data_IF_761795529027
#
_entry.id   IF_761795529027
#
_cell.length_a   1.000
_cell.length_b   1.000
_cell.length_c   1.000
_cell.angle_alpha   90.00
_cell.angle_beta   90.00
_cell.angle_gamma   90.00
#
_symmetry.space_group_name_H-M   'P 1'
#
loop_
_entity.id
_entity.type
_entity.pdbx_description
1 polymer ?
#
# COMPACT_ATOMS: atom_id res chain seq x y z
N UNK A 1 10.96 24.68 25.15
CA UNK A 1 9.18 24.35 24.96
C UNK A 1 9.16 26.27 24.92
N UNK A 2 8.94 26.98 23.57
CA UNK A 2 8.22 28.54 23.70
C UNK A 2 6.88 28.42 24.25
N UNK A 3 7.14 29.40 25.22
CA UNK A 3 5.45 29.43 25.78
C UNK A 3 4.24 30.31 24.79
N UNK A 4 3.55 29.09 24.77
CA UNK A 4 2.13 29.48 24.32
C UNK A 4 2.06 30.79 24.73
N UNK A 5 1.43 31.58 24.08
CA UNK A 5 0.89 32.88 24.10
C UNK A 5 -0.45 32.43 23.98
N UNK A 6 -1.49 33.66 24.79
CA UNK A 6 -3.25 32.90 25.06
C UNK A 6 -3.62 32.87 26.35
N UNK A 7 -4.88 33.04 26.30
CA UNK A 7 -5.97 32.56 27.35
C UNK A 7 -4.91 31.28 28.34
N UNK A 8 -4.72 31.45 29.50
CA UNK A 8 -4.11 30.43 30.12
C UNK A 8 -4.77 29.62 30.67
N UNK A 9 -5.74 29.07 30.62
CA UNK A 9 -6.61 27.48 30.71
C UNK A 9 -6.69 26.94 29.54
N UNK A 10 -6.20 27.95 28.29
CA UNK A 10 -6.42 27.07 26.76
C UNK A 10 -4.78 26.66 26.84
N UNK A 11 -3.77 27.46 27.29
CA UNK A 11 -2.69 27.04 27.31
C UNK A 11 -2.40 25.58 28.20
N UNK A 12 -2.78 26.10 29.52
CA UNK A 12 -3.07 24.11 30.46
C UNK A 12 -3.64 22.79 29.78
N UNK A 13 -4.83 23.87 29.05
CA UNK A 13 -4.87 22.26 28.22
C UNK A 13 -4.51 21.91 27.06
N UNK A 14 -3.79 22.95 26.48
CA UNK A 14 -2.84 22.36 25.54
C UNK A 14 -1.57 21.39 26.02
N UNK A 15 -1.43 21.51 27.44
CA UNK A 15 -0.46 21.20 27.89
C UNK A 15 -0.33 19.95 28.26
N UNK A 16 -1.41 19.96 28.67
CA UNK A 16 -2.56 18.55 29.83
C UNK A 16 -2.74 17.67 28.52
N UNK A 17 -3.07 18.30 27.29
CA UNK A 17 -3.74 17.07 26.48
C UNK A 17 -2.26 16.47 25.85
N UNK A 18 -1.08 17.43 25.47
CA UNK A 18 0.07 17.37 24.75
C UNK A 18 0.58 16.48 25.86
N UNK A 19 1.00 16.20 27.33
CA UNK A 19 1.27 15.37 28.22
C UNK A 19 0.68 14.53 28.10
N UNK A 20 -0.87 14.22 27.40
CA UNK A 20 -1.37 13.17 28.09
C UNK A 20 -1.20 12.27 26.60
N UNK A 21 -1.08 13.30 25.83
CA UNK A 21 -0.98 12.17 24.19
C UNK A 21 0.29 11.71 24.00
N UNK A 22 1.67 12.52 24.58
CA UNK A 22 2.88 12.22 24.59
C UNK A 22 2.55 10.49 25.30
N UNK A 23 2.21 10.85 26.91
CA UNK A 23 2.03 9.14 27.28
C UNK A 23 1.57 8.41 26.20
N UNK A 24 0.37 8.30 25.93
CA UNK A 24 -0.63 7.72 25.03
C UNK A 24 0.20 7.33 23.62
N UNK A 25 1.11 8.11 22.98
CA UNK A 25 1.62 8.23 21.65
C UNK A 25 2.96 6.86 21.82
N UNK A 26 3.62 7.52 23.05
CA UNK A 26 4.90 6.92 23.43
C UNK A 26 4.05 5.20 23.60
N UNK A 27 3.02 5.35 24.81
CA UNK A 27 2.47 4.20 24.97
C UNK A 27 1.98 3.34 23.71
N UNK A 28 1.37 4.38 22.16
CA UNK A 28 0.98 3.51 21.26
C UNK A 28 2.07 3.17 20.33
N UNK A 29 3.54 4.24 20.41
CA UNK A 29 4.72 3.44 19.72
C UNK A 29 4.95 2.36 20.21
N UNK A 30 5.18 2.47 21.90
CA UNK A 30 5.59 1.44 22.68
C UNK A 30 4.79 -0.28 22.20
N UNK A 31 3.74 0.20 22.13
CA UNK A 31 2.27 -0.95 21.59
C UNK A 31 2.78 -1.11 19.81
N UNK A 32 2.91 -0.81 19.25
CA UNK A 32 3.19 -0.42 17.73
C UNK A 32 4.55 -1.12 17.77
N UNK A 33 5.76 -0.63 18.17
CA UNK A 33 7.05 -1.67 18.20
C UNK A 33 7.05 -2.85 18.96
N UNK A 34 5.97 -2.94 20.10
CA UNK A 34 5.51 -4.11 20.76
C UNK A 34 4.35 -4.64 20.39
N UNK A 35 3.86 -4.51 19.61
CA UNK A 35 3.01 -4.91 18.75
C UNK A 35 3.67 -5.75 17.41
N UNK A 36 4.38 -5.28 16.69
CA UNK A 36 5.44 -6.26 15.61
C UNK A 36 6.32 -6.59 16.39
N UNK A 37 6.39 -7.09 17.91
CA UNK A 37 6.86 -7.76 19.10
C UNK A 37 5.65 -8.44 19.82
N UNK A 38 4.19 -8.35 19.70
CA UNK A 38 3.12 -9.11 20.37
C UNK A 38 2.71 -8.12 21.81
N UNK A 39 1.99 -6.77 21.81
CA UNK A 39 1.48 -5.79 22.83
C UNK A 39 0.48 -4.80 22.26
N UNK A 40 -0.61 -4.28 22.57
CA UNK A 40 -2.05 -3.57 22.45
C UNK A 40 -2.15 -2.27 22.95
N UNK A 41 -3.11 -1.13 22.22
CA UNK A 41 -3.53 -0.38 22.33
C UNK A 41 -3.97 1.24 21.71
N UNK A 42 -5.71 1.52 21.15
CA UNK A 42 -5.86 2.50 21.02
C UNK A 42 -7.32 3.29 22.03
N UNK A 43 -7.27 4.69 22.09
CA UNK A 43 -8.82 5.65 22.73
C UNK A 43 -9.47 6.29 22.09
N UNK A 44 -10.95 5.92 21.84
CA UNK A 44 -11.74 6.57 21.50
C UNK A 44 -12.05 8.02 22.03
N UNK A 45 -11.93 7.99 23.34
CA UNK A 45 -12.39 9.34 23.89
C UNK A 45 -11.67 10.49 23.94
N UNK A 46 -10.44 10.14 23.38
CA UNK A 46 -9.47 11.54 23.03
C UNK A 46 -9.87 11.99 21.55
N UNK A 47 -10.32 11.71 20.77
CA UNK A 47 -10.98 12.04 19.61
C UNK A 47 -12.03 12.69 20.11
N UNK A 48 -13.16 12.36 20.62
CA UNK A 48 -14.37 12.72 20.82
C UNK A 48 -13.89 14.86 21.69
N UNK A 49 -13.37 14.45 22.70
CA UNK A 49 -12.73 15.75 23.12
C UNK A 49 -11.59 16.74 22.12
N UNK A 50 -11.26 16.25 21.38
CA UNK A 50 -10.52 17.32 20.23
C UNK A 50 -11.55 17.42 19.05
N UNK A 51 -12.54 16.63 18.86
CA UNK A 51 -13.45 17.52 17.83
C UNK A 51 -14.18 18.63 18.35
N UNK A 52 -14.63 18.70 19.85
CA UNK A 52 -15.32 19.32 20.56
C UNK A 52 -14.87 20.77 20.96
N UNK A 53 -13.12 20.61 20.86
CA UNK A 53 -12.04 21.61 21.32
C UNK A 53 -12.01 22.20 19.67
N UNK A 54 -12.12 22.23 18.94
CA UNK A 54 -11.76 22.56 17.33
C UNK A 54 -13.07 23.19 16.87
N UNK A 55 -13.94 23.13 17.62
CA UNK A 55 -15.67 23.92 17.02
C UNK A 55 -15.30 25.29 17.37
N UNK A 56 -14.77 25.77 18.48
CA UNK A 56 -14.58 26.78 19.26
C UNK A 56 -14.29 28.02 18.59
N UNK A 57 -15.08 29.32 18.68
CA UNK A 57 -15.02 30.54 17.86
C UNK A 57 -14.27 31.12 18.14
N UNK A 58 -13.37 30.93 19.31
CA UNK A 58 -12.02 32.03 19.78
C UNK A 58 -10.74 31.03 19.44
N UNK A 59 -10.78 30.59 18.65
CA UNK A 59 -9.36 29.99 18.21
C UNK A 59 -8.04 30.52 17.01
N UNK A 60 -6.77 30.97 17.91
CA UNK A 60 -6.10 31.46 17.73
C UNK A 60 -5.37 30.26 15.99
N UNK A 61 -5.04 31.19 15.01
CA UNK A 61 -4.62 30.36 14.07
C UNK A 61 -3.73 29.40 14.34
N UNK A 62 -2.72 29.41 15.26
CA UNK A 62 -1.71 28.43 15.56
C UNK A 62 -2.81 27.06 16.26
N UNK A 63 -3.49 27.35 17.29
CA UNK A 63 -4.25 26.50 17.62
C UNK A 63 -5.51 25.54 17.11
N UNK A 64 -5.96 26.29 15.98
CA UNK A 64 -7.04 25.93 14.72
C UNK A 64 -6.01 24.86 14.67
N UNK A 65 -4.53 24.99 13.61
CA UNK A 65 -3.79 24.19 13.32
C UNK A 65 -3.58 23.21 14.12
N UNK A 66 -3.13 22.85 15.51
CA UNK A 66 -2.85 22.30 16.44
C UNK A 66 -3.86 21.55 16.55
N UNK A 67 -5.13 21.61 16.73
CA UNK A 67 -6.18 20.79 16.98
C UNK A 67 -6.57 19.84 15.66
N UNK A 68 -6.41 20.57 14.44
CA UNK A 68 -7.02 20.37 13.43
C UNK A 68 -5.93 19.04 12.95
N UNK A 69 -4.47 19.33 13.18
CA UNK A 69 -3.75 18.24 13.40
C UNK A 69 -4.15 16.78 13.93
N UNK A 70 -4.45 17.07 15.22
CA UNK A 70 -4.84 16.07 16.48
C UNK A 70 -6.16 15.05 15.81
N UNK A 71 -6.92 16.43 16.14
CA UNK A 71 -8.28 15.43 15.31
C UNK A 71 -8.06 14.49 13.89
N UNK A 72 -7.40 14.83 13.06
CA UNK A 72 -7.15 14.06 11.97
C UNK A 72 -6.00 12.94 12.25
N UNK A 73 -5.08 12.85 13.05
CA UNK A 73 -4.65 11.88 13.84
C UNK A 73 -5.13 10.76 14.21
N UNK A 74 -6.24 11.24 15.31
CA UNK A 74 -7.06 10.80 16.28
C UNK A 74 -8.42 9.73 14.99
N UNK A 75 -8.84 10.66 14.27
CA UNK A 75 -9.92 9.74 13.49
C UNK A 75 -9.39 8.49 12.52
N UNK A 76 -7.86 8.51 12.12
CA UNK A 76 -7.17 7.71 11.58
C UNK A 76 -7.12 6.18 12.29
N UNK A 77 -7.07 6.38 13.64
CA UNK A 77 -7.28 5.35 14.12
C UNK A 77 -8.16 4.65 15.19
N UNK A 78 -9.32 5.89 15.49
CA UNK A 78 -10.54 5.42 15.89
C UNK A 78 -11.69 5.05 15.57
N UNK A 79 -11.85 3.64 15.38
CA UNK A 79 -13.95 3.49 15.08
C UNK A 79 -14.66 3.53 16.27
N UNK A 80 -15.51 4.32 16.33
CA UNK A 80 -16.83 5.07 17.09
C UNK A 80 -17.65 3.93 16.74
N UNK A 81 -18.13 3.64 15.38
CA UNK A 81 -19.75 2.77 15.11
C UNK A 81 -19.06 0.97 15.60
N UNK A 82 -19.85 0.31 16.48
CA UNK A 82 -19.74 -1.08 16.24
C UNK A 82 -19.30 -1.58 15.50
N UNK A 83 -20.34 -1.08 14.24
CA UNK A 83 -20.13 -1.86 12.89
C UNK A 83 -19.50 -1.73 11.70
N UNK A 84 -18.97 -0.88 12.15
CA UNK A 84 -17.71 -0.51 11.83
C UNK A 84 -16.14 -1.46 12.06
N UNK A 85 -16.04 -1.61 13.41
CA UNK A 85 -15.41 -2.28 14.37
C UNK A 85 -15.54 -3.97 13.82
N UNK A 86 -17.05 -4.46 13.82
CA UNK A 86 -17.49 -5.82 13.20
C UNK A 86 -16.89 -5.82 11.84
N UNK A 87 -16.75 -5.10 10.87
CA UNK A 87 -16.40 -4.97 9.40
C UNK A 87 -15.16 -4.86 9.15
N UNK A 88 -13.93 -4.51 10.51
CA UNK A 88 -12.65 -4.31 10.40
C UNK A 88 -12.76 -5.84 10.26
N UNK A 89 -13.25 -6.71 11.62
CA UNK A 89 -12.46 -7.73 12.14
C UNK A 89 -13.04 -8.71 10.97
N UNK A 90 -14.29 -8.47 10.23
CA UNK A 90 -14.47 -9.61 8.99
C UNK A 90 -13.14 -9.11 8.00
N UNK A 91 -12.80 -7.99 7.65
CA UNK A 91 -11.95 -7.70 6.73
C UNK A 91 -10.64 -8.55 6.94
N UNK A 92 -10.12 -8.84 8.30
CA UNK A 92 -8.94 -9.77 8.79
C UNK A 92 -8.92 -10.96 8.65
N UNK A 93 -10.15 -11.11 8.84
CA UNK A 93 -10.72 -12.96 8.50
C UNK A 93 -10.36 -12.86 7.46
N UNK A 94 -11.18 -12.09 5.89
CA UNK A 94 -11.29 -12.48 4.63
C UNK A 94 -9.54 -12.05 4.09
N UNK A 95 -9.08 -11.11 4.64
CA UNK A 95 -7.29 -10.83 4.17
C UNK A 95 -6.37 -12.31 4.45
N UNK A 96 -6.75 -12.43 5.91
CA UNK A 96 -6.12 -14.05 6.39
C UNK A 96 -6.60 -15.26 5.48
N UNK A 97 -7.66 -15.76 5.32
CA UNK A 97 -8.20 -16.47 4.75
C UNK A 97 -7.40 -15.87 3.00
N UNK A 98 -7.31 -15.61 1.93
CA UNK A 98 -6.94 -15.20 0.92
C UNK A 98 -5.64 -15.21 0.64
N UNK A 99 -4.79 -15.09 1.74
CA UNK A 99 -3.18 -15.36 2.29
C UNK A 99 -3.08 -16.74 2.44
N UNK A 100 -3.92 -17.39 3.05
CA UNK A 100 -3.26 -18.96 3.23
C UNK A 100 -3.95 -19.51 2.17
N UNK A 101 -4.81 -19.38 0.89
CA UNK A 101 -4.75 -20.24 0.17
C UNK A 101 -4.27 -19.83 -0.94
N UNK A 102 -4.06 -18.61 -1.49
CA UNK A 102 -2.46 -17.92 -2.19
C UNK A 102 -1.55 -19.02 -1.96
N UNK A 103 -1.18 -19.00 -0.55
CA UNK A 103 0.05 -19.86 -0.06
C UNK A 103 -0.01 -21.21 -0.84
N UNK A 104 -1.19 -22.11 -0.76
CA UNK A 104 -1.83 -23.04 -1.22
C UNK A 104 -1.60 -23.26 -2.40
N UNK A 105 -1.79 -22.28 -3.87
CA UNK A 105 -1.39 -22.03 -4.97
C UNK A 105 -0.33 -22.82 -5.37
N UNK A 106 -0.46 -23.79 -6.39
CA UNK A 106 0.45 -24.64 -7.05
C UNK A 106 1.21 -23.63 -8.59
N UNK A 107 1.64 -22.54 -7.98
CA UNK A 107 2.08 -21.70 -8.64
C UNK A 107 3.41 -22.16 -9.32
N UNK A 108 3.54 -22.01 -10.61
CA UNK A 108 4.54 -22.77 -11.67
C UNK A 108 4.49 -22.55 -12.92
N UNK A 109 5.71 -23.28 -13.88
CA UNK A 109 5.84 -23.32 -15.44
C UNK A 109 5.26 -24.64 -15.11
N UNK A 110 5.22 -25.00 -16.27
CA UNK A 110 4.97 -26.12 -17.29
C UNK A 110 6.18 -26.08 -18.02
N UNK A 111 7.63 -27.15 -17.81
CA UNK A 111 8.64 -26.95 -18.47
C UNK A 111 8.16 -27.01 -20.19
N UNK A 112 9.01 -25.52 -20.75
CA UNK A 112 8.42 -26.00 -22.48
C UNK A 112 9.85 -27.23 -23.06
N UNK A 113 10.39 -28.21 -22.94
CA UNK A 113 11.16 -28.33 -23.00
C UNK A 113 10.97 -29.95 -22.64
N UNK A 114 10.40 -30.13 -21.28
CA UNK A 114 10.05 -31.42 -20.96
C UNK A 114 8.47 -31.60 -20.58
N UNK A 115 7.22 -30.65 -20.64
CA UNK A 115 6.46 -30.63 -20.01
C UNK A 115 6.25 -30.94 -19.06
N UNK A 116 7.18 -30.95 -18.29
CA UNK A 116 6.78 -31.21 -16.46
C UNK A 116 6.36 -30.23 -15.66
N UNK A 117 5.38 -30.10 -14.81
CA UNK A 117 4.79 -28.75 -13.68
C UNK A 117 6.19 -28.58 -13.03
N UNK A 118 6.88 -27.61 -13.03
CA UNK A 118 7.43 -27.15 -12.20
C UNK A 118 7.47 -25.88 -11.31
N UNK A 119 7.25 -26.53 -9.84
CA UNK A 119 6.56 -25.31 -8.87
C UNK A 119 8.23 -24.16 -8.78
N UNK A 120 7.19 -22.83 -9.27
CA UNK A 120 8.06 -21.59 -9.16
C UNK A 120 7.26 -20.73 -8.01
N UNK A 121 8.03 -19.58 -6.75
CA UNK A 121 7.23 -18.53 -6.94
C UNK A 121 7.70 -17.31 -7.68
N UNK A 122 6.56 -16.69 -7.06
CA UNK A 122 6.19 -15.27 -8.33
C UNK A 122 7.40 -14.37 -8.37
N UNK A 123 8.23 -14.21 -7.41
CA UNK A 123 9.74 -13.63 -7.51
C UNK A 123 10.36 -14.49 -8.72
N UNK A 124 10.70 -16.02 -8.95
CA UNK A 124 11.57 -16.83 -9.52
C UNK A 124 10.47 -16.54 -10.82
N UNK A 125 9.34 -16.58 -11.30
CA UNK A 125 8.69 -16.03 -12.29
C UNK A 125 9.17 -14.78 -13.08
N UNK A 126 8.90 -13.91 -12.39
CA UNK A 126 9.12 -12.49 -12.98
C UNK A 126 10.76 -12.12 -13.05
N UNK A 127 11.47 -13.12 -12.46
CA UNK A 127 13.22 -13.19 -13.24
C UNK A 127 13.21 -13.93 -13.89
N UNK A 128 12.65 -15.08 -14.29
CA UNK A 128 12.99 -15.64 -15.73
C UNK A 128 12.17 -15.04 -16.63
N UNK A 129 11.15 -14.45 -16.97
CA UNK A 129 10.87 -13.41 -17.73
C UNK A 129 11.95 -12.09 -17.87
N UNK A 130 12.39 -11.96 -16.86
CA UNK A 130 13.89 -10.83 -17.11
C UNK A 130 15.31 -11.42 -17.67
N UNK A 131 15.42 -12.36 -17.14
CA UNK A 131 16.61 -12.88 -17.43
C UNK A 131 16.89 -14.24 -18.52
N UNK A 132 15.48 -14.93 -18.55
CA UNK A 132 16.04 -16.15 -19.78
C UNK A 132 15.79 -15.65 -20.77
N UNK A 133 16.96 -16.08 -21.87
CA UNK A 133 17.14 -15.64 -23.42
C UNK A 133 15.86 -16.80 -24.08
N UNK A 134 15.43 -17.73 -23.48
CA UNK A 134 14.14 -18.29 -24.37
C UNK A 134 13.08 -17.94 -24.02
N UNK A 135 12.60 -17.49 -25.33
CA UNK A 135 11.07 -16.51 -25.19
C UNK A 135 10.14 -17.03 -24.63
N UNK A 136 10.13 -18.83 -25.08
CA UNK A 136 8.59 -20.08 -24.91
C UNK A 136 9.01 -20.28 -22.75
N UNK A 137 10.16 -20.01 -22.21
CA UNK A 137 10.48 -19.88 -21.19
C UNK A 137 9.40 -18.73 -20.50
N UNK A 138 10.09 -17.23 -20.84
CA UNK A 138 9.23 -16.69 -20.75
C UNK A 138 8.11 -16.56 -20.65
N UNK A 139 7.63 -16.73 -22.10
CA UNK A 139 5.95 -16.91 -21.99
C UNK A 139 5.21 -18.04 -20.85
N UNK A 140 5.76 -19.08 -20.68
CA UNK A 140 5.28 -20.08 -19.68
C UNK A 140 5.53 -19.27 -18.61
N UNK A 141 6.55 -18.33 -18.13
CA UNK A 141 6.69 -17.64 -16.73
C UNK A 141 5.46 -16.82 -16.87
N UNK A 142 4.92 -16.13 -17.70
CA UNK A 142 4.21 -14.62 -17.63
C UNK A 142 2.94 -15.26 -17.88
N UNK A 143 2.59 -16.78 -18.45
CA UNK A 143 0.84 -16.78 -18.03
C UNK A 143 0.92 -17.52 -16.86
N UNK A 144 1.87 -18.25 -15.96
CA UNK A 144 1.95 -18.53 -14.88
C UNK A 144 1.60 -17.51 -13.86
N UNK A 145 2.18 -16.07 -14.01
CA UNK A 145 2.00 -15.02 -13.32
C UNK A 145 0.09 -14.68 -13.50
N UNK A 146 0.31 -14.49 -14.71
CA UNK A 146 -1.30 -14.58 -14.83
C UNK A 146 -2.48 -15.25 -14.37
N UNK A 147 -2.13 -16.16 -13.97
CA UNK A 147 -2.90 -17.84 -13.30
C UNK A 147 -3.33 -17.06 -11.87
N UNK A 148 -2.87 -16.32 -11.07
CA UNK A 148 -2.77 -15.30 -10.03
C UNK A 148 -4.18 -14.64 -10.08
N UNK A 149 -4.26 -13.55 -10.89
CA UNK A 149 -5.73 -13.34 -11.08
C UNK A 149 -6.50 -13.69 -10.65
N UNK A 150 -7.00 -15.06 -11.80
CA UNK A 150 -8.59 -15.43 -11.42
C UNK A 150 -8.43 -16.30 -10.46
N UNK A 151 -7.10 -16.92 -9.69
CA UNK A 151 -7.67 -17.49 -8.63
C UNK A 151 -7.64 -16.90 -7.20
N UNK A 152 -7.25 -15.46 -7.52
CA UNK A 152 -7.40 -14.84 -6.20
C UNK A 152 -8.85 -13.96 -6.44
N UNK A 153 -9.34 -13.57 -7.61
CA UNK A 153 -10.61 -12.41 -8.17
C UNK A 153 -11.84 -12.49 -7.00
N UNK A 154 -12.54 -14.18 -7.09
CA UNK A 154 -13.25 -14.37 -6.71
C UNK A 154 -13.53 -13.54 -4.88
N UNK A 155 -12.84 -14.08 -4.00
CA UNK A 155 -12.19 -13.59 -2.75
C UNK A 155 -11.64 -12.07 -2.86
N UNK A 156 -10.77 -11.52 -3.56
CA UNK A 156 -10.92 -10.34 -3.68
C UNK A 156 -11.77 -9.62 -3.55
N UNK A 157 -12.45 -9.70 -4.49
CA UNK A 157 -13.89 -8.84 -4.82
C UNK A 157 -14.86 -8.78 -3.61
N UNK A 158 -14.80 -9.61 -2.78
CA UNK A 158 -15.65 -9.58 -1.40
C UNK A 158 -14.88 -8.84 -0.87
N UNK A 159 -13.28 -8.91 -0.51
CA UNK A 159 -12.56 -7.75 0.38
C UNK A 159 -12.84 -6.25 0.41
N UNK A 160 -12.95 -6.47 -1.62
CA UNK A 160 -13.01 -4.63 -1.94
C UNK A 160 -14.77 -4.40 -1.26
N UNK A 161 -15.79 -5.37 -1.46
CA UNK A 161 -16.70 -4.99 -1.36
C UNK A 161 -17.04 -4.29 0.64
N UNK A 162 -16.40 -4.91 1.57
CA UNK A 162 -16.43 -5.13 2.83
C UNK A 162 -15.63 -3.68 3.10
N UNK A 163 -14.45 -3.21 2.55
CA UNK A 163 -13.37 -2.32 2.23
C UNK A 163 -14.31 -1.14 2.06
N UNK A 164 -15.46 -1.11 0.48
CA UNK A 164 -16.17 0.03 0.45
C UNK A 164 -17.31 0.33 1.35
N UNK A 165 -17.54 -0.91 1.72
CA UNK A 165 -18.96 -0.71 2.75
C UNK A 165 -18.50 -0.02 4.20
N UNK A 166 -17.33 -0.19 4.81
CA UNK A 166 -16.20 0.48 5.74
C UNK A 166 -16.01 1.80 5.57
N UNK A 167 -15.47 2.20 4.50
CA UNK A 167 -15.17 3.34 3.99
C UNK A 167 -16.26 4.56 3.94
N UNK A 168 -17.55 3.65 3.41
CA UNK A 168 -18.58 4.75 3.25
C UNK A 168 -19.52 4.80 4.25
N UNK A 169 -19.67 4.06 5.89
CA UNK A 169 -19.66 4.15 7.07
C UNK A 169 -18.84 5.40 7.57
N UNK A 170 -17.73 5.44 7.29
CA UNK A 170 -16.55 6.66 7.99
C UNK A 170 -17.04 7.88 7.29
N UNK A 171 -17.93 7.88 6.55
CA UNK A 171 -18.14 9.01 5.52
C UNK A 171 -17.08 9.49 4.13
N UNK A 172 -16.62 8.50 3.76
CA UNK A 172 -16.00 8.36 2.57
C UNK A 172 -16.80 8.09 1.26
N UNK A 173 -16.00 8.33 0.11
CA UNK A 173 -17.12 7.89 -0.98
C UNK A 173 -16.92 6.18 -1.32
N UNK A 174 -15.44 5.78 -1.28
CA UNK A 174 -14.86 4.38 -1.53
C UNK A 174 -13.87 4.23 -0.36
N UNK A 175 -13.00 3.15 -0.92
CA UNK A 175 -11.49 2.63 0.24
C UNK A 175 -10.71 2.87 -0.32
N UNK A 176 -10.89 3.59 -1.63
CA UNK A 176 -9.34 4.43 -2.31
C UNK A 176 -9.72 5.79 -1.97
N UNK A 177 -10.54 6.41 -1.94
CA UNK A 177 -10.94 8.10 -1.19
C UNK A 177 -9.90 7.95 0.10
N UNK A 178 -10.89 6.87 0.58
CA UNK A 178 -10.27 6.84 2.28
C UNK A 178 -8.83 6.78 2.86
N UNK A 179 -8.15 5.90 1.83
CA UNK A 179 -6.85 5.47 1.97
C UNK A 179 -5.79 6.81 1.41
N UNK A 180 -6.25 7.64 0.14
CA UNK A 180 -5.51 8.34 -0.31
C UNK A 180 -6.17 9.58 0.85
N UNK A 181 -7.00 9.82 0.92
CA UNK A 181 -6.86 10.72 2.10
C UNK A 181 -6.58 11.09 3.30
N UNK A 182 -6.48 9.84 4.00
CA UNK A 182 -5.93 9.79 5.06
C UNK A 182 -4.43 10.11 4.63
N UNK A 183 -3.59 9.13 3.66
CA UNK A 183 -2.26 9.38 3.40
C UNK A 183 -1.57 11.33 3.46
N UNK A 184 -2.48 11.18 1.96
CA UNK A 184 -1.87 12.68 1.31
C UNK A 184 -2.68 13.95 2.14
N UNK A 185 -3.92 13.85 2.69
CA UNK A 185 -4.64 14.95 3.41
C UNK A 185 -5.41 15.59 2.18
N UNK A 186 -5.72 15.24 0.56
CA UNK A 186 -6.73 15.46 -0.30
C UNK A 186 -7.44 13.84 -0.58
N UNK A 187 -8.50 14.26 -1.42
CA UNK A 187 -9.48 13.34 -2.01
C UNK A 187 -9.28 12.91 -3.49
N UNK A 188 -9.39 11.74 -3.73
CA UNK A 188 -9.32 10.81 -4.70
C UNK A 188 -9.32 11.72 -5.86
N UNK A 189 -10.60 12.49 -6.14
CA UNK A 189 -10.60 13.41 -7.56
C UNK A 189 -9.28 14.24 -8.11
N UNK A 190 -8.85 14.93 -6.38
CA UNK A 190 -7.80 15.87 -6.81
C UNK A 190 -6.24 14.79 -7.48
N UNK A 191 -6.28 13.79 -6.31
CA UNK A 191 -5.19 12.62 -6.92
C UNK A 191 -5.12 12.66 -8.75
N UNK A 192 -6.09 12.11 -9.20
CA UNK A 192 -6.43 11.90 -10.52
C UNK A 192 -6.18 13.12 -11.06
N UNK A 193 -6.81 13.78 -10.79
CA UNK A 193 -6.16 15.60 -11.57
C UNK A 193 -4.34 15.66 -11.49
N UNK A 194 -4.17 15.49 -10.78
CA UNK A 194 -2.52 15.56 -10.37
C UNK A 194 -1.76 14.56 -11.72
N UNK A 195 -2.66 13.72 -11.22
CA UNK A 195 -1.97 11.92 -12.42
C UNK A 195 -2.36 11.84 -13.49
N UNK A 196 -3.20 12.65 -14.01
CA UNK A 196 -4.03 12.79 -15.19
C UNK A 196 -2.73 13.80 -16.06
N UNK A 197 -2.70 15.09 -15.65
CA UNK A 197 -2.09 15.98 -16.08
C UNK A 197 -0.36 15.56 -15.88
N UNK A 198 -0.04 14.70 -15.27
CA UNK A 198 1.48 13.82 -15.41
C UNK A 198 0.86 12.87 -16.34
N UNK A 199 0.31 12.43 -16.71
CA UNK A 199 0.33 11.26 -17.74
C UNK A 199 -0.01 11.76 -19.06
N UNK A 200 -0.31 12.74 -19.55
CA UNK A 200 -0.46 13.38 -20.17
C UNK A 200 0.67 14.08 -20.76
N UNK A 201 1.46 14.32 -20.04
CA UNK A 201 3.03 15.27 -20.11
C UNK A 201 3.91 13.92 -20.27
N UNK A 202 3.57 13.23 -20.02
CA UNK A 202 4.47 11.67 -20.27
C UNK A 202 4.29 10.95 -21.48
N UNK A 203 3.08 11.00 -21.55
CA UNK A 203 2.77 9.95 -22.63
C UNK A 203 3.55 9.89 -23.77
N UNK A 204 3.48 10.88 -24.35
CA UNK A 204 4.86 11.20 -25.97
C UNK A 204 6.32 10.73 -25.69
N UNK A 205 6.05 10.40 -24.49
CA UNK A 205 7.51 10.19 -24.13
C UNK A 205 8.00 8.70 -23.91
N UNK A 206 6.62 8.16 -23.17
CA UNK A 206 6.91 6.76 -23.16
C UNK A 206 6.42 6.21 -24.71
N UNK A 207 5.21 6.93 -25.53
CA UNK A 207 5.41 6.38 -26.85
C UNK A 207 6.72 6.26 -27.48
N UNK A 208 7.50 7.43 -27.99
CA UNK A 208 8.78 7.36 -28.55
C UNK A 208 9.63 6.21 -27.23
N UNK A 209 9.64 6.17 -26.45
CA UNK A 209 10.13 5.17 -26.09
C UNK A 209 10.29 3.70 -26.60
N UNK A 210 9.02 2.99 -26.85
CA UNK A 210 8.40 2.02 -26.88
C UNK A 210 8.71 1.95 -28.86
N UNK A 211 8.74 2.57 -29.41
CA UNK A 211 8.63 3.22 -30.70
C UNK A 211 10.30 2.80 -31.44
N UNK A 212 11.04 3.37 -30.32
CA UNK A 212 12.59 3.07 -30.15
C UNK A 212 12.67 1.51 -30.22
N UNK A 213 12.30 1.31 -28.54
CA UNK A 213 12.62 -0.17 -28.52
C UNK A 213 12.30 -1.49 -29.55
N UNK A 214 11.11 -1.25 -30.21
CA UNK A 214 10.70 -2.13 -31.12
C UNK A 214 11.42 -1.49 -32.49
N UNK A 215 12.32 -0.75 -32.82
CA UNK A 215 13.18 -0.48 -33.84
C UNK A 215 14.34 -0.98 -33.54
N UNK A 216 14.82 -0.94 -32.24
CA UNK A 216 16.21 -1.26 -31.54
C UNK A 216 16.01 -3.07 -32.05
N UNK A 217 15.24 -3.85 -31.41
CA UNK A 217 14.77 -5.37 -30.90
C UNK A 217 13.73 -5.61 -31.35
N UNK A 218 12.86 -5.45 -32.58
CA UNK A 218 11.57 -6.11 -32.69
C UNK A 218 10.62 -5.16 -32.20
N UNK A 219 9.79 -6.10 -33.17
CA UNK A 219 8.14 -5.27 -32.69
C UNK A 219 7.91 -6.33 -31.13
N UNK A 220 7.88 -7.70 -31.20
CA UNK A 220 8.12 -8.78 -30.02
C UNK A 220 8.57 -8.42 -28.82
N UNK A 221 9.04 -7.32 -28.45
CA UNK A 221 10.07 -6.51 -27.46
C UNK A 221 9.05 -6.06 -26.51
N UNK A 222 8.21 -5.67 -27.37
CA UNK A 222 6.91 -4.91 -26.92
C UNK A 222 6.02 -5.97 -26.05
N UNK A 223 6.01 -7.06 -26.23
CA UNK A 223 5.17 -8.13 -25.80
C UNK A 223 5.51 -8.40 -24.41
N UNK A 224 4.41 -8.28 -23.35
CA UNK A 224 4.45 -8.66 -21.98
C UNK A 224 5.03 -9.36 -21.35
N UNK A 225 5.70 -10.53 -22.19
CA UNK A 225 6.75 -11.45 -21.25
C UNK A 225 8.28 -11.55 -21.88
N UNK A 226 8.10 -10.48 -22.88
CA UNK A 226 9.48 -9.77 -22.90
C UNK A 226 10.06 -8.63 -23.30
N UNK A 227 8.95 -7.99 -22.59
CA UNK A 227 9.45 -6.20 -22.40
C UNK A 227 10.67 -6.06 -21.55
N UNK A 228 10.12 -6.90 -20.30
CA UNK A 228 11.51 -7.00 -18.70
C UNK A 228 12.64 -7.82 -19.44
N UNK A 229 12.51 -8.22 -20.46
CA UNK A 229 13.77 -9.06 -20.67
C UNK A 229 14.37 -8.02 -21.81
N UNK A 230 13.90 -6.87 -22.75
CA UNK A 230 14.48 -6.45 -23.45
C UNK A 230 15.08 -5.13 -23.12
N UNK A 231 14.31 -4.58 -21.82
CA UNK A 231 14.85 -3.66 -20.93
C UNK A 231 15.92 -3.62 -19.84
N UNK A 232 15.71 -5.06 -19.49
CA UNK A 232 17.07 -5.33 -18.25
C UNK A 232 18.70 -4.67 -18.73
N UNK A 233 18.65 -4.36 -20.52
CA UNK A 233 20.60 -3.98 -20.81
C UNK A 233 21.46 -5.71 -20.60
N UNK A 234 22.25 -4.95 -20.74
CA UNK A 234 23.40 -5.80 -20.72
C UNK A 234 24.10 -5.65 -19.33
N UNK A 235 23.72 -4.59 -18.57
CA UNK A 235 24.26 -4.30 -17.18
C UNK A 235 23.72 -5.50 -16.03
N UNK A 236 22.23 -5.80 -15.84
CA UNK A 236 21.80 -6.72 -15.32
C UNK A 236 22.15 -7.81 -15.54
N UNK A 237 22.24 -8.49 -16.90
CA UNK A 237 22.42 -9.83 -17.14
C UNK A 237 24.29 -10.21 -17.10
N UNK A 238 24.55 -9.21 -16.83
CA UNK A 238 26.80 -8.87 -16.41
C UNK A 238 26.41 -8.63 -15.11
N UNK A 239 26.04 -8.27 -14.63
CA UNK A 239 25.70 -8.27 -12.32
C UNK A 239 25.65 -9.47 -12.33
N UNK A 240 24.72 -9.97 -12.75
CA UNK A 240 23.77 -11.58 -12.35
C UNK A 240 24.78 -12.52 -11.62
N UNK A 241 25.73 -12.56 -12.12
CA UNK A 241 26.77 -13.60 -12.19
C UNK A 241 27.72 -12.91 -10.62
N UNK A 242 27.46 -11.61 -10.02
CA UNK A 242 28.56 -11.59 -9.26
C UNK A 242 27.81 -11.18 -8.29
N UNK A 243 26.08 -11.06 -8.12
CA UNK A 243 25.48 -10.79 -6.90
C UNK A 243 23.99 -11.71 -7.13
N UNK A 244 24.29 -13.28 -6.74
CA UNK A 244 23.67 -14.34 -7.07
C UNK A 244 22.45 -14.28 -5.89
N UNK A 245 21.46 -14.30 -6.31
CA UNK A 245 20.43 -14.15 -4.90
C UNK A 245 20.46 -15.39 -4.28
N UNK A 246 20.37 -16.30 -4.93
CA UNK A 246 20.15 -17.84 -4.53
C UNK A 246 21.40 -18.45 -2.96
N UNK A 247 22.23 -17.73 -3.02
CA UNK A 247 23.18 -17.86 -1.45
C UNK A 247 22.72 -16.70 -0.26
N UNK A 248 21.55 -15.67 -0.73
CA UNK A 248 21.73 -14.18 0.05
C UNK A 248 20.87 -14.69 1.13
N UNK A 249 20.04 -15.76 1.26
CA UNK A 249 18.96 -16.00 2.75
C UNK A 249 19.94 -16.79 3.07
N UNK A 250 21.57 -17.46 3.16
CA UNK A 250 22.22 -18.45 4.21
C UNK A 250 23.18 -17.45 4.91
N UNK A 251 23.42 -16.01 4.45
CA UNK A 251 24.23 -14.86 4.82
C UNK A 251 23.28 -13.65 5.92
N UNK A 252 22.19 -13.94 5.73
CA UNK A 252 21.47 -13.07 6.60
C UNK A 252 20.21 -13.65 7.61
#
# INVERSE_FOLDING_TARGET
MGKLEGPVEVTNFIEDISQQYEKVHEAFEDNFWSTKMNLAGCSSEALAKTKTEYDRPDLSSEQSKVLSIMARTLSCYITEDPRAAQLKEELNRLEAELAQERNKMALGIKDPATGEFKACSSVQLRNMMRVDDAEPSRRAAFDALRSIGPFVAARFCAIVKARNELARLSGYEDFYDMKVTAAEGFGKKRLFEILDDLEGKTRPINQEARERLAAEKGAEALEAHNISHSLAGDTTKLTDPYFPFEDAVDVW
#
